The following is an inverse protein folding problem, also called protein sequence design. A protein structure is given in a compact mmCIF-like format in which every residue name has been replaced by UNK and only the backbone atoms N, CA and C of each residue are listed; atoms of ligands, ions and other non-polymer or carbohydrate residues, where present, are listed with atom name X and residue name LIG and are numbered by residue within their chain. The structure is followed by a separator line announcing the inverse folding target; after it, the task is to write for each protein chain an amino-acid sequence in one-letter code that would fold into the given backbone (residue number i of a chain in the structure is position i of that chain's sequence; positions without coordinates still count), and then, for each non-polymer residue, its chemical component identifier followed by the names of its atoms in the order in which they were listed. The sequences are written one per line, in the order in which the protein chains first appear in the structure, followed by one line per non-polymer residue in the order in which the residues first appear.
data_IF_444608930681
#
_entry.id   IF_444608930681
#
_cell.length_a   1.000
_cell.length_b   1.000
_cell.length_c   1.000
_cell.angle_alpha   90.00
_cell.angle_beta   90.00
_cell.angle_gamma   90.00
#
_symmetry.space_group_name_H-M   'P 1'
#
loop_
_entity.id
_entity.type
_entity.pdbx_description
1 polymer ?
#
# COMPACT_ATOMS: atom_id res chain seq x y z
N UNK A 1 12.38 21.97 5.10
CA UNK A 1 12.22 20.98 5.38
C UNK A 1 12.48 20.44 6.71
N UNK A 2 11.47 19.96 7.44
CA UNK A 2 11.34 19.03 8.49
C UNK A 2 11.86 17.73 8.42
N UNK A 3 12.44 16.99 9.52
CA UNK A 3 13.02 15.69 9.59
C UNK A 3 12.85 15.33 10.64
N UNK A 4 11.88 13.44 10.69
CA UNK A 4 11.99 13.54 12.12
C UNK A 4 12.08 12.28 11.68
N UNK A 5 13.29 10.96 12.38
CA UNK A 5 13.64 9.99 12.57
C UNK A 5 12.92 9.44 13.96
N UNK A 6 12.47 8.35 13.02
CA UNK A 6 11.57 7.12 14.24
C UNK A 6 11.15 5.55 13.27
N UNK A 7 11.24 4.98 14.04
CA UNK A 7 10.67 3.45 13.20
C UNK A 7 8.71 3.23 13.34
N UNK A 8 8.37 3.61 12.12
CA UNK A 8 6.99 4.31 12.27
C UNK A 8 6.55 1.96 12.48
N UNK A 9 5.45 2.59 12.78
CA UNK A 9 4.59 1.54 13.44
C UNK A 9 2.84 2.19 13.08
N UNK A 10 2.08 0.87 12.75
CA UNK A 10 0.53 1.32 13.14
C UNK A 10 0.21 1.92 14.24
N UNK A 11 0.99 1.54 15.30
CA UNK A 11 0.60 2.44 16.36
C UNK A 11 1.08 3.30 16.67
N UNK A 12 1.61 4.14 16.52
CA UNK A 12 2.65 5.56 16.44
C UNK A 12 2.12 6.55 15.52
N UNK A 13 2.26 6.19 14.16
CA UNK A 13 2.19 6.71 12.82
C UNK A 13 0.77 8.41 13.39
N UNK A 14 0.06 7.79 13.92
CA UNK A 14 -1.12 9.18 14.17
C UNK A 14 -0.57 9.91 15.09
N UNK A 15 0.45 9.67 16.10
CA UNK A 15 0.83 10.61 17.16
C UNK A 15 1.89 11.12 16.07
N UNK A 16 2.69 10.31 15.58
CA UNK A 16 4.02 11.13 14.72
C UNK A 16 3.32 12.18 13.91
N UNK A 17 2.41 12.08 13.22
CA UNK A 17 1.80 13.07 12.05
C UNK A 17 0.67 14.23 13.04
N UNK A 18 0.52 13.92 14.09
CA UNK A 18 -0.23 15.24 15.28
C UNK A 18 0.63 15.91 15.57
N UNK A 19 1.75 15.55 16.01
CA UNK A 19 2.90 15.95 16.99
C UNK A 19 3.78 16.98 15.81
N UNK A 20 3.77 16.26 14.95
CA UNK A 20 4.20 17.69 13.70
C UNK A 20 3.21 18.46 13.06
N UNK A 21 2.22 18.48 13.15
CA UNK A 21 1.56 19.62 12.87
C UNK A 21 0.88 19.21 11.82
N UNK A 22 0.69 18.18 11.18
CA UNK A 22 0.50 17.51 9.98
C UNK A 22 -1.14 16.87 10.10
N UNK A 23 -1.93 16.99 11.05
CA UNK A 23 -3.11 16.77 11.45
C UNK A 23 -4.01 17.35 10.64
N UNK A 24 -5.61 16.87 10.06
CA UNK A 24 -6.20 17.94 9.07
C UNK A 24 -5.86 17.71 7.48
N UNK A 25 -6.01 18.78 6.60
CA UNK A 25 -6.05 18.46 5.71
C UNK A 25 -4.28 18.71 5.01
N UNK A 26 -4.25 17.73 4.51
CA UNK A 26 -2.69 17.53 3.56
C UNK A 26 -2.78 17.50 2.33
N UNK A 27 -1.68 18.11 1.51
CA UNK A 27 -1.79 18.24 0.24
C UNK A 27 -1.60 17.04 -0.19
N UNK A 28 0.05 16.12 0.19
CA UNK A 28 0.54 15.24 -0.40
C UNK A 28 1.11 14.07 0.44
N UNK A 29 1.04 12.99 0.75
CA UNK A 29 1.03 12.23 1.59
C UNK A 29 1.84 10.92 0.52
N UNK A 30 3.40 10.34 0.94
CA UNK A 30 4.00 9.40 0.25
C UNK A 30 4.13 8.66 1.34
N UNK A 31 4.07 7.27 0.89
CA UNK A 31 4.61 6.24 1.91
C UNK A 31 5.33 4.82 1.54
N UNK A 32 6.49 4.67 1.95
CA UNK A 32 7.32 3.63 1.28
C UNK A 32 8.28 3.30 2.36
N UNK A 33 7.87 2.17 3.08
CA UNK A 33 8.82 1.81 4.36
C UNK A 33 8.97 0.57 4.13
N UNK A 34 8.76 -0.15 2.99
CA UNK A 34 9.74 -1.34 2.60
C UNK A 34 8.79 -2.56 3.34
N UNK A 35 7.60 -2.48 3.78
CA UNK A 35 6.90 -3.55 4.30
C UNK A 35 5.66 -3.08 5.14
N UNK A 36 5.55 -2.82 5.84
CA UNK A 36 4.45 -2.21 6.49
C UNK A 36 3.15 -0.88 6.11
N UNK A 37 3.48 -0.48 5.19
CA UNK A 37 2.87 0.29 4.41
C UNK A 37 1.62 0.34 4.59
N UNK A 38 0.99 -0.97 4.23
CA UNK A 38 -1.26 -1.28 4.28
C UNK A 38 -1.47 -0.85 5.26
N UNK A 39 -0.60 -1.49 6.80
CA UNK A 39 -0.84 -1.25 7.87
C UNK A 39 -0.73 -0.10 8.51
N UNK A 40 0.21 0.44 8.33
CA UNK A 40 0.32 1.99 8.44
C UNK A 40 -0.53 2.84 7.92
N UNK A 41 -0.68 2.68 6.43
CA UNK A 41 -1.92 3.66 5.88
C UNK A 41 -3.15 3.39 6.68
N UNK A 42 -3.72 1.61 6.96
CA UNK A 42 -4.88 1.71 7.30
C UNK A 42 -5.09 2.18 8.84
N UNK A 43 -3.87 2.40 9.41
CA UNK A 43 -4.07 2.78 10.59
C UNK A 43 -4.13 4.47 10.50
N UNK A 44 -3.39 4.97 9.48
CA UNK A 44 -3.46 6.59 9.80
C UNK A 44 -4.99 7.04 9.34
N UNK A 45 -5.25 8.29 10.44
CA UNK A 45 -6.57 8.77 10.32
C UNK A 45 -6.61 10.17 10.63
N UNK A 46 -5.52 10.33 11.36
CA UNK A 46 -5.21 12.03 11.88
C UNK A 46 -4.97 12.64 10.45
N UNK A 47 -4.79 12.54 9.61
CA UNK A 47 -4.62 13.84 8.23
C UNK A 47 -5.57 12.88 7.04
N UNK A 48 -5.58 13.82 6.34
CA UNK A 48 -6.32 13.66 5.22
C UNK A 48 -5.80 14.23 3.78
N UNK A 49 -4.67 13.48 3.27
CA UNK A 49 -3.95 14.38 2.16
C UNK A 49 -4.99 14.02 0.64
N UNK A 50 -4.57 14.99 0.03
CA UNK A 50 -5.40 15.35 -1.46
C UNK A 50 -5.17 13.96 -2.69
N UNK A 51 -3.62 14.16 -2.29
CA UNK A 51 -3.03 12.49 -2.80
C UNK A 51 -1.91 11.52 -1.85
N UNK A 52 -2.50 10.36 -2.10
CA UNK A 52 -1.42 9.38 -1.57
C UNK A 52 -0.49 8.70 -3.06
N UNK A 53 0.91 8.74 -2.75
CA UNK A 53 1.81 8.15 -3.18
C UNK A 53 2.20 6.80 -2.12
N UNK A 54 1.74 5.23 -2.96
CA UNK A 54 1.79 4.20 -2.39
C UNK A 54 3.01 3.70 -2.90
N UNK A 55 4.16 3.14 -2.33
CA UNK A 55 5.03 2.16 -3.16
C UNK A 55 4.09 0.67 -2.91
N UNK A 56 4.15 0.07 -3.87
CA UNK A 56 3.25 -0.92 -3.84
C UNK A 56 3.88 -2.85 -4.38
N UNK A 57 3.91 -3.80 -4.23
CA UNK A 57 5.03 -5.07 -4.83
C UNK A 57 4.31 -5.24 -6.01
N UNK A 58 4.98 -5.28 -7.24
CA UNK A 58 4.57 -5.74 -8.76
C UNK A 58 4.70 -7.14 -8.67
N UNK A 59 5.09 -7.77 -7.42
CA UNK A 59 5.51 -8.98 -7.22
C UNK A 59 3.89 -10.26 -7.00
N UNK A 60 3.18 -9.39 -6.51
CA UNK A 60 1.91 -10.14 -6.09
C UNK A 60 0.97 -10.40 -7.41
N UNK A 61 1.21 -9.87 -8.09
CA UNK A 61 0.31 -9.96 -9.53
C UNK A 61 -1.07 -8.96 -9.14
N UNK A 62 -1.72 -8.82 -10.54
CA UNK A 62 -3.08 -7.61 -10.37
C UNK A 62 -4.09 -8.04 -9.43
N UNK A 63 -4.16 -9.51 -9.44
CA UNK A 63 -5.83 -10.32 -9.25
C UNK A 63 -5.58 -10.51 -8.04
N UNK A 64 -4.82 -10.65 -6.99
CA UNK A 64 -5.07 -11.22 -5.45
C UNK A 64 -4.65 -9.63 -4.70
N UNK A 65 -6.00 -9.36 -3.29
CA UNK A 65 -5.49 -8.44 -3.03
C UNK A 65 -4.47 -9.37 -1.03
N UNK A 66 -3.08 -8.86 -1.13
CA UNK A 66 -2.72 -9.37 -0.21
C UNK A 66 -1.72 -8.60 0.46
N UNK A 67 -1.09 -8.36 1.34
CA UNK A 67 0.27 -8.14 2.20
C UNK A 67 0.91 -8.97 3.23
N UNK A 68 2.12 -8.60 3.35
CA UNK A 68 2.73 -9.05 4.00
C UNK A 68 2.13 -8.96 5.67
N UNK A 69 2.27 -9.79 6.70
CA UNK A 69 1.55 -9.90 8.09
C UNK A 69 2.22 -8.80 8.86
N UNK A 70 0.96 -8.04 9.47
CA UNK A 70 1.94 -7.00 10.49
C UNK A 70 2.72 -7.58 11.87
N UNK A 71 3.77 -6.84 11.18
CA UNK A 71 5.40 -7.49 12.57
C UNK A 71 5.59 -5.74 12.88
N UNK A 72 5.65 -5.03 14.04
CA UNK A 72 5.93 -3.94 14.30
C UNK A 72 7.53 -3.77 13.87
N UNK A 73 8.28 -4.68 14.18
CA UNK A 73 10.10 -4.84 14.08
C UNK A 73 9.84 -5.85 12.57
N UNK A 74 9.15 -5.76 11.65
CA UNK A 74 9.37 -6.74 9.93
C UNK A 74 11.06 -6.20 9.52
N UNK A 75 11.48 -6.31 9.21
CA UNK A 75 12.76 -6.33 8.25
C UNK A 75 12.79 -6.74 6.88
N UNK A 76 12.93 -6.43 6.04
CA UNK A 76 12.47 -7.38 5.03
C UNK A 76 14.15 -7.94 4.35
N UNK A 77 15.05 -7.56 4.62
CA UNK A 77 16.04 -8.14 4.86
C UNK A 77 16.54 -10.06 5.30
N UNK A 78 15.91 -9.37 6.45
CA UNK A 78 15.18 -11.13 7.13
C UNK A 78 14.96 -12.39 6.20
N UNK A 79 14.47 -11.89 5.18
CA UNK A 79 13.09 -12.97 4.18
C UNK A 79 14.15 -13.01 3.18
N UNK A 80 15.69 -12.33 2.47
CA UNK A 80 16.04 -12.11 1.31
C UNK A 80 17.05 -14.27 0.68
N UNK A 81 17.18 -14.62 1.84
CA UNK A 81 17.71 -15.72 1.62
C UNK A 81 16.80 -17.07 1.08
N UNK A 82 15.35 -16.26 1.53
CA UNK A 82 13.33 -17.17 0.18
C UNK A 82 13.38 -16.22 -0.87
N UNK A 83 13.41 -14.85 -0.66
CA UNK A 83 13.09 -13.80 -1.74
C UNK A 83 13.06 -12.82 -1.28
N UNK A 84 13.61 -11.71 -2.41
CA UNK A 84 13.74 -9.79 -2.43
C UNK A 84 12.26 -10.29 -2.39
N UNK A 85 11.25 -10.45 -3.22
CA UNK A 85 10.36 -9.90 -3.23
C UNK A 85 8.70 -10.29 -1.85
N UNK A 86 9.22 -10.86 -1.20
CA UNK A 86 8.63 -10.06 0.53
C UNK A 86 8.33 -9.23 1.14
N UNK A 87 7.72 -8.12 0.56
CA UNK A 87 7.24 -6.96 1.39
C UNK A 87 5.97 -6.57 1.16
N UNK A 88 5.78 -5.55 1.78
CA UNK A 88 4.54 -4.25 1.37
C UNK A 88 3.24 -5.10 1.08
N UNK A 89 2.22 -4.86 -0.07
CA UNK A 89 1.01 -4.79 -0.39
C UNK A 89 0.92 -4.84 -1.50
N UNK A 90 -0.26 -5.82 -2.02
CA UNK A 90 -0.34 -5.55 -3.62
C UNK A 90 -1.36 -4.58 -4.26
N UNK A 91 -1.18 -4.32 -5.48
CA UNK A 91 -2.05 -3.44 -5.61
C UNK A 91 -3.71 -2.95 -5.70
N UNK A 92 -4.26 -4.55 -5.40
CA UNK A 92 -5.80 -4.36 -5.15
C UNK A 92 -5.96 -4.40 -3.99
N UNK A 93 -4.70 -4.88 -3.36
CA UNK A 93 -4.69 -4.38 -1.41
C UNK A 93 -5.42 -3.07 -1.10
N UNK A 94 -4.08 -2.17 -2.02
CA UNK A 94 -3.89 -0.37 -1.74
C UNK A 94 -5.71 0.18 -2.76
N UNK A 95 -5.68 -0.93 -4.00
CA UNK A 95 -7.39 -0.20 -4.58
C UNK A 95 -8.04 0.03 -3.15
N UNK A 96 -8.58 -1.79 -2.71
CA UNK A 96 -9.15 -1.80 -2.20
C UNK A 96 -9.41 -1.07 -0.59
N UNK A 97 -8.58 -0.66 0.03
CA UNK A 97 -8.02 0.29 1.21
C UNK A 97 -8.18 1.53 0.96
N UNK A 98 -7.86 2.16 -0.43
CA UNK A 98 -8.46 3.51 -0.89
C UNK A 98 -9.52 3.82 -0.86
N UNK A 99 -10.50 2.58 -1.25
CA UNK A 99 -11.90 3.00 -1.66
C UNK A 99 -12.52 3.29 -0.13
N UNK A 100 -11.85 2.24 0.38
CA UNK A 100 -12.49 2.19 2.17
C UNK A 100 -11.84 3.59 2.59
N UNK A 101 -11.07 3.99 2.02
CA UNK A 101 -10.63 5.45 2.88
C UNK A 101 -11.02 6.83 2.58
N UNK A 102 -11.88 6.77 1.06
CA UNK A 102 -12.51 7.72 0.59
C UNK A 102 -11.42 8.15 -0.63
N UNK A 103 -10.47 7.24 -1.42
CA UNK A 103 -9.56 7.57 -2.48
C UNK A 103 -9.93 6.65 -3.70
N UNK A 104 -9.32 7.15 -4.87
CA UNK A 104 -10.18 6.33 -5.83
C UNK A 104 -8.39 6.38 -6.37
N UNK A 105 -8.05 5.15 -7.18
CA UNK A 105 -6.87 4.92 -7.97
C UNK A 105 -6.56 5.30 -9.27
N UNK A 106 -5.95 6.42 -9.63
CA UNK A 106 -6.04 6.48 -10.83
C UNK A 106 -4.60 6.75 -11.79
N UNK A 107 -3.40 6.46 -11.52
CA UNK A 107 -2.46 5.88 -11.83
C UNK A 107 -1.28 5.43 -11.56
N UNK A 108 -1.10 4.43 -11.95
CA UNK A 108 0.41 4.03 -11.30
C UNK A 108 1.63 4.31 -12.21
N UNK A 109 3.33 4.64 -11.42
CA UNK A 109 4.16 5.22 -12.24
C UNK A 109 4.35 4.19 -13.31
N UNK A 110 5.16 4.86 -14.29
CA UNK A 110 5.59 3.93 -15.58
C UNK A 110 6.83 2.59 -15.07
N UNK A 111 7.65 2.93 -14.26
CA UNK A 111 8.53 1.81 -13.57
C UNK A 111 8.12 0.46 -13.01
N UNK A 112 6.51 0.84 -12.47
CA UNK A 112 5.69 0.14 -12.11
C UNK A 112 5.88 0.05 -10.21
N UNK A 113 6.76 0.66 -9.99
CA UNK A 113 7.22 0.75 -7.89
C UNK A 113 5.95 1.38 -7.24
N UNK A 114 5.01 2.43 -7.94
CA UNK A 114 4.47 3.47 -7.27
C UNK A 114 3.07 3.77 -7.64
N UNK A 115 2.27 3.65 -6.61
CA UNK A 115 1.00 3.71 -7.31
C UNK A 115 0.07 5.36 -6.62
N UNK A 116 -0.64 6.02 -7.14
CA UNK A 116 -1.25 6.98 -7.11
C UNK A 116 -3.00 7.13 -6.78
N UNK A 117 -3.25 7.62 -5.52
CA UNK A 117 -4.58 7.41 -5.44
C UNK A 117 -5.20 9.17 -5.46
N UNK A 118 -6.04 9.55 -5.88
CA UNK A 118 -7.06 10.86 -5.18
C UNK A 118 -8.12 10.77 -4.56
N UNK A 119 -8.47 11.94 -3.34
CA UNK A 119 -9.24 11.90 -2.69
C UNK A 119 -10.46 12.29 -3.15
N UNK A 120 -11.75 11.36 -3.00
CA UNK A 120 -12.88 11.59 -3.78
C UNK A 120 -13.46 12.66 -4.67
N UNK A 121 -13.25 14.32 -3.38
CA UNK A 121 -13.62 15.11 -3.72
C UNK A 121 -12.39 16.13 -4.50
N UNK A 122 -11.82 15.36 -4.56
CA UNK A 122 -10.26 16.11 -5.18
C UNK A 122 -10.42 16.01 -6.59
N UNK A 123 -10.56 17.02 -7.92
CA UNK A 123 -10.67 16.81 -8.94
C UNK A 123 -11.29 15.45 -9.90
N UNK A 124 -12.92 15.86 -9.50
CA UNK A 124 -13.45 14.36 -9.73
C UNK A 124 -13.98 13.87 -11.03
N UNK A 125 -13.22 14.98 -11.88
CA UNK A 125 -13.22 14.73 -13.58
C UNK A 125 -12.11 13.63 -13.89
N UNK A 126 -11.16 13.15 -13.06
CA UNK A 126 -10.18 12.44 -12.89
C UNK A 126 -11.02 11.48 -12.51
N UNK A 127 -11.32 10.53 -13.66
CA UNK A 127 -11.59 8.96 -13.35
C UNK A 127 -10.68 8.28 -12.54
N UNK A 128 -11.25 7.21 -11.79
CA UNK A 128 -10.61 5.97 -11.31
C UNK A 128 -10.21 5.08 -12.64
N UNK A 129 -9.06 4.34 -12.39
CA UNK A 129 -8.48 3.64 -13.34
C UNK A 129 -8.13 2.26 -12.47
N UNK A 130 -8.88 1.43 -13.67
CA UNK A 130 -8.77 -0.03 -13.11
C UNK A 130 -7.58 -0.71 -12.65
N UNK A 131 -7.41 -1.51 -12.03
CA UNK A 131 -5.95 -1.84 -11.58
C UNK A 131 -5.06 -2.45 -12.61
N UNK A 132 -6.32 -3.36 -13.28
CA UNK A 132 -5.38 -4.46 -14.43
C UNK A 132 -4.81 -3.13 -15.69
N UNK A 133 -5.35 -2.17 -15.82
CA UNK A 133 -4.77 -0.48 -16.57
C UNK A 133 -3.65 -0.31 -16.06
N UNK A 134 -3.50 -0.35 -15.12
CA UNK A 134 -2.36 0.61 -13.68
C UNK A 134 -1.13 -0.54 -13.72
N UNK A 135 -1.74 -1.81 -13.95
CA UNK A 135 -0.65 -3.35 -13.65
C UNK A 135 0.50 -2.70 -15.12
N UNK A 136 1.86 -2.66 -14.16
CA UNK A 136 2.95 -2.33 -15.44
C UNK A 136 3.26 -3.17 -15.75
N UNK A 137 2.92 -4.90 -15.43
CA UNK A 137 3.25 -6.06 -16.68
C UNK A 137 2.22 -7.24 -16.44
N UNK A 138 1.31 -6.80 -17.32
CA UNK A 138 0.20 -7.82 -17.53
C UNK A 138 0.43 -8.95 -17.46
N UNK A 139 1.67 -9.18 -18.27
CA UNK A 139 1.52 -10.84 -18.26
C UNK A 139 2.52 -11.47 -17.11
N UNK A 140 2.69 -10.81 -15.86
CA UNK A 140 3.35 -11.18 -15.08
C UNK A 140 2.71 -12.05 -14.22
N UNK A 141 3.54 -13.26 -14.11
CA UNK A 141 2.78 -14.53 -13.63
C UNK A 141 3.27 -15.14 -12.30
N UNK A 142 2.19 -14.74 -10.74
CA UNK A 142 3.12 -14.52 -9.06
C UNK A 142 3.08 -15.81 -8.73
N UNK A 143 2.24 -16.93 -9.44
CA UNK A 143 2.38 -18.02 -8.58
C UNK A 143 3.99 -18.51 -8.33
N UNK A 144 4.83 -18.70 -8.69
CA UNK A 144 6.11 -19.07 -8.22
C UNK A 144 6.55 -18.34 -7.18
N UNK A 145 6.04 -16.97 -6.92
CA UNK A 145 6.38 -16.44 -5.31
C UNK A 145 5.32 -16.97 -4.60
N UNK A 146 4.26 -17.13 -4.72
CA UNK A 146 3.33 -17.43 -4.03
C UNK A 146 3.48 -18.78 -2.97
N UNK A 147 4.08 -19.89 -4.30
CA UNK A 147 4.17 -21.14 -4.31
C UNK A 147 5.41 -20.98 -3.37
N UNK A 148 6.60 -20.49 -3.72
CA UNK A 148 7.84 -20.27 -2.56
C UNK A 148 7.23 -19.55 -1.22
N UNK A 149 6.38 -18.47 -1.27
CA UNK A 149 6.06 -18.18 0.07
C UNK A 149 5.63 -19.15 0.84
N UNK A 150 4.47 -20.30 0.73
CA UNK A 150 3.89 -21.19 0.88
C UNK A 150 4.83 -22.16 1.37
N UNK A 151 5.86 -22.64 0.53
CA UNK A 151 6.89 -23.69 1.09
C UNK A 151 7.74 -22.75 1.95
N UNK A 152 7.43 -22.13 2.15
CA UNK A 152 8.77 -21.61 2.97
C UNK A 152 7.75 -20.65 4.94
N UNK A 153 6.53 -21.09 4.41
CA UNK A 153 5.23 -20.48 5.58
C UNK A 153 5.95 -19.22 5.94
N UNK A 154 6.10 -18.18 4.73
CA UNK A 154 6.13 -17.09 5.29
C UNK A 154 4.96 -16.45 5.69
N UNK A 155 4.57 -15.36 6.34
CA UNK A 155 3.20 -15.17 6.91
C UNK A 155 2.42 -14.11 5.24
N UNK A 156 1.91 -14.34 4.79
CA UNK A 156 0.97 -13.78 3.85
C UNK A 156 -0.40 -13.26 4.52
N UNK A 157 -1.17 -12.44 4.42
CA UNK A 157 -2.16 -12.32 5.10
C UNK A 157 -3.47 -11.82 3.02
N UNK A 158 -4.03 -12.72 3.11
CA UNK A 158 -5.55 -12.51 2.25
C UNK A 158 -6.54 -11.61 3.13
N UNK A 159 -6.45 -10.15 2.03
CA UNK A 159 -7.60 -9.20 2.13
C UNK A 159 -8.62 -9.68 1.77
N UNK A 160 -10.06 -10.24 2.62
CA UNK A 160 -11.01 -10.35 2.10
C UNK A 160 -11.92 -9.07 0.80
N UNK A 161 -12.30 -9.12 -0.22
CA UNK A 161 -12.90 -7.55 -1.29
C UNK A 161 -13.80 -7.46 -0.59
N UNK A 162 -13.87 -6.39 -0.04
CA UNK A 162 -15.56 -5.89 0.03
C UNK A 162 -15.99 -5.73 -1.30
N UNK A 163 -17.12 -6.45 -1.69
CA UNK A 163 -18.16 -6.05 -2.59
C UNK A 163 -18.37 -4.80 -2.42
N UNK A 164 -18.57 -4.54 -3.34
CA UNK A 164 -19.77 -3.09 -3.17
C UNK A 164 -21.16 -3.56 -2.86
N UNK A 165 -21.47 -2.83 -1.72
CA UNK A 165 -23.21 -2.60 -1.45
C UNK A 165 -23.62 -2.51 -2.39
N UNK A 166 -24.73 -3.72 -2.86
CA UNK A 166 -25.94 -3.24 -4.62
C UNK A 166 -26.91 -2.13 -4.40
#
# INVERSE_FOLDING_TARGET
MRVASTWITRDNVNDLVRDHGLAGEVDLLSLDIDGNDYWVWRALDVCSPRIVILEFNPAFGPERAVTVQYDPAFDRAAFKDVTANFYGASLAAFENLGREKGYRLVMGEPRGANVYLLRNDVAPEIAASPVHAIYPNPGHDPRPLFDLIAKARLPLVELEAQLPEA
#
